data_IF_712385766210
#
_entry.id   IF_712385766210
#
_cell.length_a   1.000
_cell.length_b   1.000
_cell.length_c   1.000
_cell.angle_alpha   90.00
_cell.angle_beta   90.00
_cell.angle_gamma   90.00
#
_symmetry.space_group_name_H-M   'P 1'
#
loop_
_entity.id
_entity.type
_entity.pdbx_description
1 polymer ?
#
# COMPACT_ATOMS: atom_id res chain seq x y z
N UNK A 1 -6.80 -2.87 -13.28
CA UNK A 1 -7.68 -4.07 -13.43
C UNK A 1 -7.32 -4.87 -15.26
N UNK A 2 -7.45 -6.33 -15.23
CA UNK A 2 -6.96 -7.26 -15.95
C UNK A 2 -8.38 -6.91 -17.03
N UNK A 3 -8.25 -7.16 -18.46
CA UNK A 3 -9.05 -7.00 -19.44
C UNK A 3 -9.67 -7.79 -20.18
N UNK A 4 -10.66 -8.79 -20.64
CA UNK A 4 -10.47 -9.33 -21.80
C UNK A 4 -10.62 -8.74 -23.11
N UNK A 5 -10.16 -9.25 -24.09
CA UNK A 5 -10.34 -8.30 -25.17
C UNK A 5 -12.01 -8.53 -25.83
N UNK A 6 -12.61 -9.37 -25.41
CA UNK A 6 -14.51 -9.35 -25.36
C UNK A 6 -15.11 -8.35 -24.69
N UNK A 7 -14.32 -8.22 -23.22
CA UNK A 7 -15.01 -7.46 -22.91
C UNK A 7 -14.74 -5.79 -23.51
N UNK A 8 -13.41 -5.60 -23.69
CA UNK A 8 -12.85 -4.27 -24.36
C UNK A 8 -14.34 -4.05 -25.38
N UNK A 9 -14.35 -5.03 -26.08
CA UNK A 9 -15.19 -4.71 -27.81
C UNK A 9 -16.46 -4.91 -27.26
N UNK A 10 -17.18 -5.62 -26.26
CA UNK A 10 -18.37 -5.67 -26.30
C UNK A 10 -19.28 -4.18 -25.89
N UNK A 11 -18.56 -2.96 -25.28
CA UNK A 11 -19.43 -2.20 -25.18
C UNK A 11 -19.58 -2.25 -23.69
N UNK A 12 -19.37 -3.47 -22.71
CA UNK A 12 -19.99 -3.12 -21.54
C UNK A 12 -19.36 -1.76 -21.12
N UNK A 13 -20.61 -1.98 -19.69
CA UNK A 13 -20.56 -0.84 -18.83
C UNK A 13 -19.34 -1.52 -17.56
N UNK A 14 -18.14 -0.60 -17.29
CA UNK A 14 -17.51 -0.79 -16.22
C UNK A 14 -17.52 0.38 -15.42
N UNK A 15 -18.63 -0.20 -13.74
CA UNK A 15 -19.33 1.04 -13.19
C UNK A 15 -18.21 1.45 -11.90
N UNK A 16 -16.80 1.87 -12.62
CA UNK A 16 -16.23 2.64 -11.84
C UNK A 16 -15.33 4.13 -12.48
N UNK A 17 -15.11 5.17 -11.86
CA UNK A 17 -14.67 6.17 -12.21
C UNK A 17 -13.63 5.93 -13.15
N UNK A 18 -13.24 6.89 -14.56
CA UNK A 18 -12.48 6.49 -14.99
C UNK A 18 -10.83 6.57 -14.46
N UNK A 19 -10.62 8.05 -13.82
CA UNK A 19 -9.62 8.59 -12.84
C UNK A 19 -9.06 7.64 -11.66
N UNK A 20 -10.20 6.72 -11.16
CA UNK A 20 -9.67 5.66 -10.44
C UNK A 20 -9.04 4.37 -11.10
N UNK A 21 -9.29 4.02 -11.89
CA UNK A 21 -8.89 2.88 -12.70
C UNK A 21 -7.74 3.12 -13.42
N UNK A 22 -7.34 1.89 -13.40
CA UNK A 22 -6.03 1.42 -14.88
C UNK A 22 -6.64 0.37 -15.18
N UNK A 23 -6.60 0.14 -16.86
CA UNK A 23 -7.17 -1.00 -17.71
C UNK A 23 -5.69 -1.83 -17.82
N UNK A 24 -5.60 -2.89 -17.68
CA UNK A 24 -4.19 -3.43 -18.00
C UNK A 24 -4.98 -4.48 -19.42
N UNK A 25 -3.47 -4.30 -20.64
CA UNK A 25 -3.91 -4.67 -21.89
C UNK A 25 -2.58 -6.07 -21.45
N UNK A 26 -3.48 -7.03 -21.05
CA UNK A 26 -2.22 -8.24 -20.53
C UNK A 26 -1.63 -8.76 -22.76
N UNK A 27 -0.66 -9.06 -22.02
CA UNK A 27 0.15 -9.78 -23.38
C UNK A 27 -0.63 -10.79 -24.18
N UNK A 28 -1.42 -11.25 -24.08
CA UNK A 28 -2.72 -12.37 -24.79
C UNK A 28 -3.43 -11.45 -25.55
N UNK A 29 -3.78 -10.41 -25.00
CA UNK A 29 -4.73 -9.55 -26.26
C UNK A 29 -3.99 -8.86 -27.51
N UNK A 30 -4.65 -9.67 -28.44
CA UNK A 30 -3.99 -9.58 -29.79
C UNK A 30 -4.70 -8.27 -30.12
N UNK A 31 -3.52 -7.21 -30.68
CA UNK A 31 -4.17 -5.54 -30.98
C UNK A 31 -5.09 -5.45 -32.56
N UNK A 32 -5.64 -6.26 -32.57
CA UNK A 32 -6.39 -6.18 -33.52
C UNK A 32 -6.94 -4.28 -34.12
N UNK A 33 -7.25 -4.44 -34.95
CA UNK A 33 -8.67 -3.00 -35.61
C UNK A 33 -9.57 -3.31 -34.33
N UNK A 34 -10.45 -3.96 -33.83
CA UNK A 34 -11.12 -3.64 -32.97
C UNK A 34 -11.25 -3.77 -31.36
N UNK A 35 -9.80 -4.31 -31.50
CA UNK A 35 -9.26 -3.75 -29.85
C UNK A 35 -8.66 -2.62 -29.89
N UNK A 36 -7.84 -2.51 -30.88
CA UNK A 36 -7.43 -0.90 -31.10
C UNK A 36 -8.20 0.23 -31.42
N UNK A 37 -9.79 0.17 -32.01
CA UNK A 37 -10.97 1.17 -32.02
C UNK A 37 -11.97 1.16 -30.67
N UNK A 38 -11.59 -0.35 -29.86
CA UNK A 38 -12.10 -0.32 -28.30
C UNK A 38 -11.62 0.24 -27.60
N UNK A 39 -10.21 0.15 -26.95
CA UNK A 39 -9.28 1.18 -26.60
C UNK A 39 -9.56 2.68 -26.56
N UNK A 40 -9.18 2.99 -28.31
CA UNK A 40 -9.61 4.45 -28.35
C UNK A 40 -11.01 5.30 -27.73
N UNK A 41 -12.30 4.30 -27.77
CA UNK A 41 -13.32 4.65 -27.25
C UNK A 41 -13.33 5.17 -25.83
N UNK A 42 -12.80 4.07 -25.35
CA UNK A 42 -12.46 3.94 -23.39
C UNK A 42 -11.27 4.89 -22.98
N UNK A 43 -10.62 5.06 -23.86
CA UNK A 43 -9.91 6.20 -23.90
C UNK A 43 -10.59 7.87 -24.11
N UNK A 44 -11.14 8.19 -24.95
CA UNK A 44 -12.31 9.27 -25.30
C UNK A 44 -13.22 9.29 -24.04
N UNK A 45 -13.58 8.28 -23.23
CA UNK A 45 -14.36 8.40 -22.03
C UNK A 45 -13.54 8.53 -20.68
N UNK A 46 -11.95 9.12 -20.87
CA UNK A 46 -11.04 9.26 -19.48
C UNK A 46 -10.41 8.25 -19.17
N UNK A 47 -10.76 6.95 -20.05
CA UNK A 47 -9.74 5.31 -18.60
C UNK A 47 -8.31 5.81 -19.66
N UNK A 48 -7.75 5.36 -18.53
CA UNK A 48 -6.31 4.99 -18.69
C UNK A 48 -5.76 3.59 -18.66
N UNK A 49 -4.60 3.40 -19.76
CA UNK A 49 -4.33 2.06 -20.09
C UNK A 49 -2.89 1.94 -19.65
N UNK A 50 -2.69 0.30 -19.18
CA UNK A 50 -1.54 0.42 -19.05
C UNK A 50 -0.60 -0.95 -20.23
N UNK A 51 0.14 -1.08 -20.64
CA UNK A 51 0.57 -2.43 -22.02
C UNK A 51 1.13 -3.10 -20.61
N UNK A 52 0.78 -4.37 -20.19
CA UNK A 52 0.86 -5.07 -19.65
C UNK A 52 1.74 -6.10 -19.63
N UNK A 53 3.16 -6.84 -19.24
CA UNK A 53 4.31 -7.44 -20.24
C UNK A 53 5.18 -7.24 -21.33
N UNK A 54 4.86 -6.04 -21.48
CA UNK A 54 4.89 -5.41 -22.90
C UNK A 54 6.40 -5.94 -23.78
N UNK A 55 6.71 -6.93 -24.81
CA UNK A 55 7.85 -7.63 -25.00
C UNK A 55 7.58 -7.01 -26.39
N UNK A 56 7.70 -5.66 -26.87
CA UNK A 56 8.11 -4.99 -27.83
C UNK A 56 7.10 -5.81 -29.16
N UNK A 57 6.42 -6.15 -29.33
CA UNK A 57 5.91 -6.61 -30.45
C UNK A 57 5.36 -5.33 -31.67
N UNK A 58 5.79 -5.19 -32.64
CA UNK A 58 5.18 -4.07 -33.49
C UNK A 58 3.87 -3.80 -33.82
N UNK A 59 3.17 -4.97 -33.81
CA UNK A 59 1.89 -4.92 -33.60
C UNK A 59 0.83 -4.60 -32.25
N UNK A 60 1.90 -3.93 -31.66
CA UNK A 60 1.30 -2.77 -30.30
C UNK A 60 1.38 -1.24 -30.33
N UNK A 61 2.03 -1.08 -31.67
CA UNK A 61 2.50 0.56 -31.90
C UNK A 61 0.92 1.10 -32.03
N UNK A 62 0.35 0.98 -32.58
CA UNK A 62 -1.18 1.36 -32.52
C UNK A 62 -2.01 2.13 -31.10
N UNK A 63 -1.27 1.30 -30.04
CA UNK A 63 -1.77 1.33 -28.67
C UNK A 63 -0.61 1.80 -27.85
N UNK A 64 0.31 2.33 -28.35
CA UNK A 64 1.48 2.95 -27.29
C UNK A 64 0.77 4.50 -27.15
N UNK A 65 -0.12 5.19 -27.91
CA UNK A 65 -0.61 6.37 -27.86
C UNK A 65 -1.49 6.38 -27.06
N UNK A 66 -2.66 5.42 -26.91
CA UNK A 66 -3.39 5.53 -25.72
C UNK A 66 -2.70 4.74 -24.66
N UNK A 67 -1.58 4.60 -24.50
CA UNK A 67 -0.67 4.11 -22.78
C UNK A 67 -0.44 4.88 -22.09
N UNK A 68 -0.72 4.96 -20.39
CA UNK A 68 -0.40 5.54 -19.50
C UNK A 68 1.03 4.99 -19.02
N UNK A 69 0.60 4.23 -19.20
CA UNK A 69 1.76 2.98 -18.55
C UNK A 69 2.45 1.90 -19.36
N UNK A 70 3.80 1.63 -19.69
CA UNK A 70 4.26 0.60 -20.05
C UNK A 70 4.63 -0.61 -18.66
N UNK A 71 4.28 -1.58 -18.34
CA UNK A 71 5.02 -2.80 -17.56
C UNK A 71 5.31 -3.52 -18.04
N UNK A 72 6.75 -3.60 -17.67
CA UNK A 72 8.21 -4.63 -17.94
C UNK A 72 8.60 -5.42 -16.65
N UNK A 73 8.39 -6.86 -16.78
CA UNK A 73 8.86 -7.49 -16.20
C UNK A 73 10.09 -7.65 -15.88
N UNK A 74 10.99 -7.41 -14.91
CA UNK A 74 12.21 -7.24 -14.66
C UNK A 74 13.15 -8.85 -14.47
N UNK A 75 12.34 -9.79 -14.34
CA UNK A 75 12.71 -11.33 -14.31
C UNK A 75 13.23 -11.96 -15.64
N UNK A 76 12.49 -11.33 -16.37
CA UNK A 76 12.26 -11.59 -17.88
C UNK A 76 13.49 -11.11 -18.57
N UNK A 77 13.24 -9.99 -18.32
CA UNK A 77 14.28 -8.93 -19.60
C UNK A 77 15.51 -8.75 -18.75
N UNK A 78 16.89 -8.25 -19.46
CA UNK A 78 18.21 -7.66 -18.86
C UNK A 78 18.10 -6.37 -19.07
N UNK A 79 18.68 -5.82 -17.90
CA UNK A 79 19.08 -4.26 -17.93
C UNK A 79 19.30 -3.66 -19.65
N UNK A 80 20.59 -4.40 -19.84
CA UNK A 80 20.31 -3.88 -21.26
C UNK A 80 19.53 -3.98 -22.71
N UNK A 81 18.58 -4.84 -22.00
CA UNK A 81 17.36 -5.16 -23.12
C UNK A 81 16.53 -3.87 -22.94
N UNK A 82 16.20 -3.59 -21.38
CA UNK A 82 15.22 -2.52 -20.92
C UNK A 82 15.75 -1.69 -21.04
N UNK A 83 16.82 -0.93 -21.49
CA UNK A 83 17.53 0.08 -21.94
C UNK A 83 17.01 0.42 -23.24
N UNK A 84 17.79 -0.41 -24.22
CA UNK A 84 17.61 -0.87 -25.51
C UNK A 84 15.91 -0.02 -25.91
N UNK A 85 15.44 -0.86 -25.24
CA UNK A 85 13.53 -0.67 -25.59
C UNK A 85 13.24 0.96 -25.21
N UNK A 86 13.93 0.85 -23.98
CA UNK A 86 13.14 2.09 -23.74
C UNK A 86 14.11 3.85 -24.44
N UNK A 87 15.15 3.26 -25.14
CA UNK A 87 15.69 4.40 -26.72
C UNK A 87 14.63 4.27 -27.50
N UNK A 88 13.79 3.02 -27.97
CA UNK A 88 13.26 2.53 -29.32
C UNK A 88 11.90 3.74 -29.06
N UNK A 89 11.51 3.64 -27.82
CA UNK A 89 10.44 4.22 -27.35
C UNK A 89 10.48 5.62 -26.67
N UNK A 90 11.74 6.43 -27.21
CA UNK A 90 12.00 7.40 -26.40
C UNK A 90 10.90 8.52 -26.69
N UNK A 91 10.17 8.63 -27.69
CA UNK A 91 8.50 9.39 -27.61
C UNK A 91 7.68 9.41 -27.00
N UNK A 92 7.44 7.64 -26.03
CA UNK A 92 6.22 7.44 -25.35
C UNK A 92 6.47 8.84 -23.89
N UNK A 93 5.25 9.22 -23.56
CA UNK A 93 4.98 10.44 -22.67
C UNK A 93 4.50 9.59 -21.35
N UNK A 94 4.32 8.37 -21.51
CA UNK A 94 3.77 8.06 -20.14
C UNK A 94 4.32 7.25 -19.15
N UNK A 95 4.47 6.72 -18.16
CA UNK A 95 5.24 5.90 -17.05
C UNK A 95 5.73 4.81 -17.27
N UNK A 96 6.85 4.73 -16.79
CA UNK A 96 7.70 2.88 -17.19
C UNK A 96 7.56 2.43 -15.83
N UNK A 97 7.34 1.54 -15.68
CA UNK A 97 7.10 0.32 -14.53
C UNK A 97 7.73 -0.68 -14.58
N UNK A 98 8.37 -1.13 -13.80
CA UNK A 98 9.51 -2.14 -13.20
C UNK A 98 8.39 -3.12 -12.17
N UNK A 99 8.10 -4.44 -12.81
CA UNK A 99 7.42 -5.69 -12.40
C UNK A 99 8.45 -6.35 -11.98
N UNK A 100 7.57 -7.56 -10.88
CA UNK A 100 8.06 -8.66 -9.84
C UNK A 100 9.99 -8.20 -9.39
N UNK A 101 10.17 -6.94 -9.04
CA UNK A 101 11.26 -6.13 -8.18
C UNK A 101 11.47 -7.50 -6.82
N UNK A 102 12.30 -8.22 -6.65
CA UNK A 102 12.29 -9.10 -5.95
C UNK A 102 13.71 -8.40 -4.72
N UNK A 103 14.71 -7.05 -5.45
CA UNK A 103 15.42 -6.95 -4.42
C UNK A 103 15.75 -5.44 -4.57
N UNK A 104 16.31 -4.66 -3.72
CA UNK A 104 17.07 -3.26 -3.90
C UNK A 104 18.07 -2.56 -5.15
N UNK A 105 18.72 -3.66 -5.17
CA UNK A 105 19.70 -3.14 -6.22
C UNK A 105 18.83 -3.60 -7.74
N UNK A 106 18.28 -4.22 -7.91
CA UNK A 106 17.26 -4.42 -8.96
C UNK A 106 16.20 -3.29 -9.14
N UNK A 107 15.73 -2.64 -8.00
CA UNK A 107 14.99 -1.50 -8.07
C UNK A 107 15.88 -0.03 -8.72
N UNK A 108 17.04 -0.14 -7.55
CA UNK A 108 17.86 0.67 -8.44
C UNK A 108 18.80 1.10 -9.81
N UNK A 109 18.78 -0.62 -10.34
CA UNK A 109 19.29 -0.44 -11.59
C UNK A 109 18.17 -0.05 -12.46
N UNK A 110 16.84 -0.10 -12.73
CA UNK A 110 15.95 0.16 -13.22
C UNK A 110 15.42 1.53 -12.76
N UNK A 111 15.49 2.22 -12.11
CA UNK A 111 15.63 3.20 -10.88
C UNK A 111 16.45 4.40 -12.20
N UNK A 112 17.24 4.24 -12.16
CA UNK A 112 18.51 4.61 -12.74
C UNK A 112 18.22 4.69 -14.31
N UNK A 113 17.47 3.39 -15.06
CA UNK A 113 17.57 3.68 -16.46
C UNK A 113 16.00 4.34 -16.81
N UNK A 114 15.60 5.06 -15.48
CA UNK A 114 14.36 6.43 -15.45
C UNK A 114 13.36 5.68 -15.24
N UNK A 115 13.09 3.83 -14.67
CA UNK A 115 11.74 4.07 -14.83
C UNK A 115 10.90 4.64 -12.95
N UNK A 116 9.49 4.85 -13.34
CA UNK A 116 9.32 5.57 -12.60
C UNK A 116 8.59 5.30 -11.30
N UNK A 117 7.68 3.59 -11.52
CA UNK A 117 7.30 2.87 -10.61
C UNK A 117 7.49 1.72 -10.56
N UNK A 118 7.48 0.67 -9.59
CA UNK A 118 7.90 -0.19 -8.92
C UNK A 118 6.82 -1.28 -8.49
N UNK A 119 6.77 -2.73 -8.92
CA UNK A 119 5.67 -3.33 -8.17
C UNK A 119 6.33 -4.95 -8.24
N UNK A 120 6.97 -5.66 -7.38
CA UNK A 120 6.59 -6.43 -6.64
C UNK A 120 7.23 -7.13 -5.23
N UNK A 121 7.73 -8.31 -5.14
CA UNK A 121 8.03 -9.10 -3.94
C UNK A 121 8.80 -8.50 -2.61
N UNK A 122 9.60 -7.49 -2.99
CA UNK A 122 10.52 -6.60 -2.40
C UNK A 122 9.74 -5.92 -1.89
N UNK A 123 8.60 -5.06 -1.79
CA UNK A 123 7.86 -4.28 -1.12
C UNK A 123 7.15 -5.36 -0.11
N UNK A 124 6.78 -6.03 -0.32
CA UNK A 124 6.29 -6.96 0.76
C UNK A 124 6.79 -7.83 1.05
N UNK A 125 8.66 -8.31 1.17
CA UNK A 125 9.35 -8.97 1.29
C UNK A 125 9.59 -9.09 2.98
N UNK A 126 8.81 -10.27 3.47
CA UNK A 126 9.15 -10.11 5.35
C UNK A 126 10.29 -10.09 5.30
N UNK A 127 11.17 -9.54 6.17
CA UNK A 127 12.42 -9.58 6.63
C UNK A 127 12.68 -10.70 7.63
N UNK A 128 13.14 -12.17 7.34
CA UNK A 128 13.53 -13.32 8.00
C UNK A 128 14.37 -12.42 8.96
N UNK A 129 14.08 -11.97 10.23
CA UNK A 129 15.20 -11.92 11.35
C UNK A 129 15.13 -12.81 12.06
N UNK A 130 16.38 -13.70 11.86
CA UNK A 130 16.75 -14.96 11.60
C UNK A 130 17.09 -14.34 13.25
N UNK A 131 16.25 -15.60 14.78
CA UNK A 131 16.62 -15.14 15.79
C UNK A 131 16.53 -14.28 16.84
N UNK A 132 16.30 -12.66 16.36
CA UNK A 132 16.16 -11.68 17.37
C UNK A 132 15.31 -12.09 18.39
N UNK A 133 15.95 -12.28 19.78
CA UNK A 133 14.73 -12.21 20.67
C UNK A 133 13.70 -10.96 20.92
N UNK A 134 12.87 -10.71 20.92
CA UNK A 134 11.58 -10.23 20.85
C UNK A 134 12.33 -8.97 21.77
N UNK A 135 12.35 -7.85 21.45
CA UNK A 135 12.96 -6.75 22.35
C UNK A 135 11.65 -6.47 23.14
N UNK A 136 12.29 -6.32 24.71
CA UNK A 136 11.43 -5.67 25.71
C UNK A 136 10.22 -5.06 25.27
N UNK A 137 10.52 -4.41 24.55
CA UNK A 137 9.19 -3.13 24.36
C UNK A 137 8.44 -3.57 22.95
N UNK A 138 8.87 -4.56 22.34
CA UNK A 138 7.62 -5.87 21.54
C UNK A 138 6.56 -6.51 22.51
N UNK A 139 7.24 -6.99 23.25
CA UNK A 139 6.51 -8.08 24.69
C UNK A 139 5.62 -6.81 25.50
N UNK A 140 6.24 -5.67 25.74
CA UNK A 140 5.45 -4.42 26.05
C UNK A 140 4.14 -4.43 25.18
N UNK A 141 4.46 -3.96 23.92
CA UNK A 141 3.92 -3.08 23.08
C UNK A 141 2.52 -4.52 22.93
N UNK A 142 3.20 -5.48 23.12
CA UNK A 142 1.75 -6.83 22.25
C UNK A 142 1.17 -6.96 23.97
N UNK A 143 1.57 -6.73 25.20
CA UNK A 143 0.99 -6.92 26.22
C UNK A 143 -0.30 -5.13 26.10
N UNK A 144 0.41 -4.16 26.08
CA UNK A 144 -0.73 -3.14 26.16
C UNK A 144 -1.75 -2.98 25.39
N UNK A 145 -1.50 -3.94 23.89
CA UNK A 145 -2.44 -4.06 22.50
C UNK A 145 -3.90 -4.98 23.45
N UNK A 146 -2.78 -6.39 24.04
CA UNK A 146 -3.76 -7.32 24.72
C UNK A 146 -4.79 -6.74 25.54
N UNK A 147 -4.58 -5.93 26.71
CA UNK A 147 -5.54 -5.07 27.56
C UNK A 147 -6.41 -4.18 27.22
N UNK A 148 -6.33 -3.62 25.77
CA UNK A 148 -6.94 -2.50 25.41
C UNK A 148 -7.87 -3.31 24.65
N UNK A 149 -7.43 -4.63 23.95
CA UNK A 149 -8.82 -5.22 23.28
C UNK A 149 -9.92 -6.35 24.19
N UNK A 150 -9.67 -5.67 25.72
CA UNK A 150 -10.87 -6.54 26.98
C UNK A 150 -11.51 -5.65 26.80
N UNK A 151 -12.52 -6.43 26.95
CA UNK A 151 -14.07 -6.03 26.92
C UNK A 151 -13.99 -4.89 27.83
N UNK A 152 -13.96 -4.72 29.04
CA UNK A 152 -14.02 -3.99 29.74
C UNK A 152 -12.30 -3.09 30.48
N UNK A 153 -11.86 -2.34 29.40
CA UNK A 153 -10.21 -2.37 29.95
C UNK A 153 -9.71 -1.43 31.16
N UNK A 154 -9.47 -1.89 32.11
CA UNK A 154 -8.45 -1.18 33.22
C UNK A 154 -8.06 -0.06 32.73
N UNK A 155 -8.47 0.98 33.34
CA UNK A 155 -7.55 2.53 32.47
C UNK A 155 -6.32 2.82 33.24
N UNK A 156 -6.83 2.43 34.54
CA UNK A 156 -5.54 2.23 35.57
C UNK A 156 -3.90 1.41 35.13
N UNK A 157 -4.36 0.57 35.42
CA UNK A 157 -3.63 -0.84 34.79
C UNK A 157 -3.11 -0.62 33.32
N UNK A 158 -3.41 -0.36 32.53
CA UNK A 158 -3.22 0.12 31.13
C UNK A 158 -2.63 1.72 31.45
N UNK A 159 -2.74 2.65 31.90
CA UNK A 159 -1.77 3.89 32.30
C UNK A 159 -0.71 3.77 32.67
N UNK A 160 -0.69 2.23 33.48
CA UNK A 160 0.73 2.21 34.25
C UNK A 160 1.71 1.14 33.57
N UNK A 161 1.38 0.11 32.40
CA UNK A 161 1.80 -0.30 31.68
C UNK A 161 2.29 0.35 30.42
N UNK A 162 1.43 1.84 30.12
CA UNK A 162 2.48 2.40 28.65
C UNK A 162 3.45 3.09 30.03
N UNK A 163 3.19 4.00 31.17
CA UNK A 163 4.51 4.65 31.80
C UNK A 163 5.15 3.97 31.88
N UNK A 164 5.33 2.49 31.80
CA UNK A 164 6.82 1.57 31.96
C UNK A 164 7.52 1.89 30.37
N UNK A 165 6.99 2.55 29.42
CA UNK A 165 7.54 2.60 28.26
C UNK A 165 7.71 4.12 28.02
N UNK A 166 9.03 4.96 28.53
CA UNK A 166 8.85 6.39 28.37
C UNK A 166 8.97 6.64 26.84
N UNK A 167 9.26 6.08 25.46
CA UNK A 167 9.11 6.25 24.28
C UNK A 167 7.87 6.21 23.89
N UNK A 168 7.18 5.40 24.41
CA UNK A 168 6.02 5.11 23.73
C UNK A 168 4.81 6.64 25.02
N UNK A 169 5.20 6.39 26.06
CA UNK A 169 4.77 7.76 26.14
C UNK A 169 5.38 9.13 26.25
N UNK A 170 6.02 9.11 25.85
CA UNK A 170 6.72 10.56 25.28
C UNK A 170 6.14 10.76 23.64
N UNK A 171 6.24 10.22 23.12
CA UNK A 171 5.17 9.81 21.48
C UNK A 171 3.46 10.38 21.97
N UNK A 172 2.81 9.28 22.65
CA UNK A 172 1.91 9.30 22.70
C UNK A 172 1.21 11.13 23.27
N UNK A 173 2.18 11.11 24.36
CA UNK A 173 1.97 13.32 25.01
C UNK A 173 2.30 14.10 23.55
N UNK A 174 3.38 13.80 22.64
CA UNK A 174 3.14 14.72 21.49
C UNK A 174 2.13 14.34 20.76
N UNK A 175 1.77 13.19 20.54
CA UNK A 175 0.55 13.50 19.43
C UNK A 175 -0.40 14.02 19.96
N UNK A 176 -0.99 13.73 21.58
CA UNK A 176 -2.51 14.19 21.93
C UNK A 176 -2.16 15.58 22.41
N UNK A 177 -0.63 16.74 22.35
CA UNK A 177 -0.94 17.68 22.61
C UNK A 177 -0.45 18.49 21.19
N UNK A 178 -0.26 17.90 19.69
CA UNK A 178 -0.13 18.51 18.32
C UNK A 178 -1.56 18.98 17.80
N UNK A 179 -0.95 19.83 17.03
CA UNK A 179 -2.52 20.66 16.14
C UNK A 179 -3.58 19.69 16.13
N UNK A 180 -2.93 18.51 15.95
CA UNK A 180 -4.37 17.12 15.86
C UNK A 180 -5.55 17.08 16.71
N UNK A 181 -5.31 17.17 18.04
CA UNK A 181 -5.77 17.37 19.06
C UNK A 181 -5.52 18.51 20.07
N UNK A 182 -6.42 19.81 19.09
CA UNK A 182 -6.50 21.07 20.43
C UNK A 182 -6.98 20.93 21.67
N UNK A 183 -6.21 21.45 22.65
CA UNK A 183 -6.13 21.35 23.76
C UNK A 183 -5.86 23.09 24.62
N UNK A 184 -6.87 23.06 25.58
CA UNK A 184 -6.68 24.55 26.27
C UNK A 184 -5.31 24.45 27.05
N UNK A 185 -4.91 23.08 27.64
CA UNK A 185 -3.65 23.44 28.57
C UNK A 185 -3.04 22.09 28.02
N UNK A 186 -1.49 21.98 28.24
CA UNK A 186 -0.99 20.42 27.81
C UNK A 186 -0.82 19.44 28.50
N UNK A 187 -1.17 18.61 28.31
CA UNK A 187 -1.58 16.90 28.91
C UNK A 187 0.25 16.76 29.08
N UNK A 188 0.14 15.76 30.48
CA UNK A 188 0.87 15.96 30.97
C UNK A 188 1.94 13.94 31.76
N UNK A 189 0.10 13.85 31.41
CA UNK A 189 0.17 12.89 32.03
C UNK A 189 -0.89 11.33 31.47
N UNK A 190 -0.12 10.54 30.68
CA UNK A 190 -0.73 9.38 30.30
C UNK A 190 -2.31 8.85 30.37
N UNK A 191 -2.52 9.06 31.67
CA UNK A 191 -3.61 8.50 31.93
C UNK A 191 -4.48 9.60 31.24
N UNK A 192 -4.48 11.14 31.35
CA UNK A 192 -5.54 11.92 30.45
C UNK A 192 -4.94 11.51 29.03
N UNK A 193 -3.93 11.09 28.24
CA UNK A 193 -4.12 10.73 27.29
C UNK A 193 -5.07 9.84 26.59
N UNK A 194 -4.93 8.77 27.58
CA UNK A 194 -6.02 7.96 27.44
C UNK A 194 -7.57 8.35 27.40
N UNK A 195 -8.02 9.03 28.09
CA UNK A 195 -8.92 9.84 28.80
C UNK A 195 -9.63 10.62 27.11
N UNK A 196 -8.44 11.18 26.99
CA UNK A 196 -8.73 12.06 25.89
C UNK A 196 -8.66 11.42 24.48
N UNK A 197 -7.80 10.28 24.17
CA UNK A 197 -8.01 9.96 22.69
C UNK A 197 -9.15 8.42 22.73
N UNK A 198 -9.75 8.62 24.01
CA UNK A 198 -10.51 7.17 24.21
C UNK A 198 -9.72 5.82 23.69
N UNK A 199 -9.80 4.69 24.33
CA UNK A 199 -9.52 3.56 23.86
C UNK A 199 -9.38 3.39 22.62
N UNK A 200 -10.13 3.65 21.81
CA UNK A 200 -10.03 2.93 19.85
C UNK A 200 -9.05 3.87 19.21
N UNK A 201 -8.76 5.13 19.23
CA UNK A 201 -7.69 5.85 18.85
C UNK A 201 -6.25 5.44 19.63
N UNK A 202 -6.49 5.20 20.99
CA UNK A 202 -4.93 4.87 21.50
C UNK A 202 -4.73 3.59 20.84
N UNK A 203 -5.68 2.86 20.92
CA UNK A 203 -4.91 1.42 20.08
C UNK A 203 -4.28 1.83 18.78
N UNK A 204 -5.03 2.59 17.08
CA UNK A 204 -4.46 2.62 16.33
C UNK A 204 -2.85 3.34 16.38
N UNK A 205 -2.96 4.24 17.79
CA UNK A 205 -1.58 5.11 17.87
C UNK A 205 -0.60 4.26 18.16
N UNK A 206 -1.08 3.25 19.42
CA UNK A 206 -0.04 2.32 19.87
C UNK A 206 0.20 1.12 18.71
N UNK A 207 -0.55 0.90 18.06
CA UNK A 207 0.18 0.07 16.68
C UNK A 207 1.01 0.85 15.70
N UNK A 208 0.16 1.75 15.63
CA UNK A 208 1.44 2.89 14.43
C UNK A 208 2.69 2.95 15.30
N UNK A 209 2.90 3.34 16.31
CA UNK A 209 3.59 3.44 17.22
C UNK A 209 5.14 2.24 16.70
N UNK A 210 4.29 1.19 17.27
CA UNK A 210 4.62 -0.25 16.94
C UNK A 210 5.36 -0.34 15.70
N UNK A 211 4.49 -0.03 14.73
CA UNK A 211 4.46 -0.71 13.23
C UNK A 211 6.23 0.26 12.67
N UNK A 212 6.18 1.98 13.07
CA UNK A 212 7.02 2.50 12.77
C UNK A 212 8.68 1.92 13.86
N UNK A 213 8.73 1.78 14.59
CA UNK A 213 9.46 1.71 15.43
C UNK A 213 10.34 -0.06 14.99
N UNK A 214 9.48 -1.07 14.24
CA UNK A 214 10.26 -2.12 14.31
C UNK A 214 10.96 -2.59 12.84
N UNK A 215 10.47 -1.61 11.51
CA UNK A 215 10.61 -1.89 10.25
C UNK A 215 11.35 -0.81 9.21
N UNK A 216 11.08 -1.14 8.22
CA UNK A 216 12.12 -0.12 7.05
C UNK A 216 10.94 0.68 6.98
N UNK A 217 10.78 1.91 6.29
CA UNK A 217 10.28 2.75 6.09
C UNK A 217 8.83 2.02 4.97
N UNK A 218 9.32 1.44 4.08
CA UNK A 218 8.73 0.97 2.63
C UNK A 218 7.62 0.02 3.83
N UNK A 219 8.02 -1.48 4.20
CA UNK A 219 7.23 -1.95 5.12
C UNK A 219 6.25 -1.05 6.02
N UNK A 220 6.78 -0.71 6.42
CA UNK A 220 5.84 0.54 7.79
C UNK A 220 4.14 1.24 6.95
N UNK A 221 4.82 1.43 5.34
CA UNK A 221 3.79 2.21 4.78
C UNK A 221 2.77 0.99 4.17
N UNK A 222 3.34 -0.30 3.61
CA UNK A 222 2.89 -1.21 3.18
C UNK A 222 1.48 -1.58 4.13
N UNK A 223 1.50 -1.82 5.14
CA UNK A 223 1.27 -2.45 6.79
C UNK A 223 0.38 -1.32 7.09
N UNK A 224 0.51 -0.26 6.77
CA UNK A 224 -0.42 1.17 7.37
C UNK A 224 -1.30 1.13 5.87
N UNK A 225 -1.24 1.38 4.51
CA UNK A 225 -2.04 0.73 3.73
C UNK A 225 -2.93 -0.21 3.31
N UNK A 226 -2.43 -1.38 3.97
CA UNK A 226 -3.27 -2.55 3.91
C UNK A 226 -4.13 -2.10 4.96
N UNK A 227 -3.98 -1.81 6.31
CA UNK A 227 -4.58 -1.75 7.65
C UNK A 227 -5.88 -0.44 6.94
N UNK A 228 -5.72 0.54 6.68
CA UNK A 228 -6.43 1.51 6.05
C UNK A 228 -7.41 0.98 4.93
N UNK A 229 -7.02 -0.07 4.25
CA UNK A 229 -7.74 -0.70 3.32
C UNK A 229 -8.79 -1.47 4.37
N UNK A 230 -8.53 -2.32 5.03
CA UNK A 230 -9.58 -2.84 5.80
C UNK A 230 -10.19 -2.59 6.34
N UNK A 231 -10.06 -1.68 7.19
CA UNK A 231 -10.89 -0.41 7.39
C UNK A 231 -11.75 0.21 6.88
N UNK A 232 -11.22 1.19 5.78
CA UNK A 232 -12.23 1.24 4.84
C UNK A 232 -13.38 0.29 3.67
N UNK A 233 -12.57 -0.83 3.09
CA UNK A 233 -13.83 -1.79 3.22
C UNK A 233 -14.98 -2.03 4.42
N UNK A 234 -14.54 -2.43 5.27
CA UNK A 234 -15.28 -2.68 6.55
C UNK A 234 -15.92 -1.86 6.47
N UNK A 235 -15.63 -0.70 6.89
CA UNK A 235 -16.84 0.42 6.80
C UNK A 235 -17.69 0.55 5.80
N UNK A 236 -17.46 0.25 4.07
CA UNK A 236 -18.34 0.03 3.24
C UNK A 236 -19.22 -0.84 3.13
N UNK A 237 -18.57 -2.16 3.47
CA UNK A 237 -19.74 -3.14 3.96
C UNK A 237 -21.20 -2.53 4.81
N UNK A 238 -20.90 -1.82 5.57
CA UNK A 238 -21.38 -1.29 7.01
C UNK A 238 -22.47 -2.37 7.79
N UNK A 239 -21.60 -3.80 7.76
CA UNK A 239 -22.56 -5.04 8.37
C UNK A 239 -22.30 -4.50 10.30
N UNK A 240 -23.53 -4.95 10.59
CA UNK A 240 -23.55 -4.59 12.23
C UNK A 240 -22.08 -6.17 13.10
N UNK A 241 -22.20 -6.79 12.03
CA UNK A 241 -20.88 -7.79 12.75
C UNK A 241 -19.47 -7.48 12.26
N UNK A 242 -19.51 -6.85 11.41
CA UNK A 242 -17.86 -6.19 11.44
C UNK A 242 -17.84 -4.73 11.46
N UNK A 243 -16.87 -5.02 12.73
CA UNK A 243 -16.05 -3.56 13.41
C UNK A 243 -15.23 -2.94 12.69
N UNK A 244 -15.15 -1.50 11.89
CA UNK A 244 -13.91 -1.17 10.84
C UNK A 244 -12.49 -1.35 12.11
N UNK A 245 -12.72 -1.00 13.16
CA UNK A 245 -11.72 -0.71 13.95
C UNK A 245 -10.89 -1.85 14.48
N UNK A 246 -11.42 -3.04 14.37
CA UNK A 246 -11.23 -3.92 14.45
C UNK A 246 -10.36 -4.36 13.29
N UNK A 247 -11.01 -4.74 12.19
CA UNK A 247 -10.57 -4.70 10.01
C UNK A 247 -9.62 -3.85 10.21
N UNK A 248 -9.09 -2.65 10.42
CA UNK A 248 -7.73 -1.85 10.25
C UNK A 248 -6.59 -2.65 11.39
N UNK A 249 -7.06 -3.49 12.64
CA UNK A 249 -6.07 -3.54 13.41
C UNK A 249 -5.82 -5.15 12.63
N UNK A 250 -6.69 -6.11 12.13
CA UNK A 250 -6.56 -7.18 11.57
C UNK A 250 -5.63 -6.97 10.07
N UNK A 251 -5.34 -5.53 9.57
CA UNK A 251 -4.98 -5.17 8.43
C UNK A 251 -3.38 -5.25 8.84
N UNK A 252 -3.16 -4.07 10.11
CA UNK A 252 -1.73 -4.20 10.91
C UNK A 252 -1.35 -5.30 11.13
N UNK A 253 -2.13 -6.17 11.76
CA UNK A 253 -1.35 -7.38 12.38
C UNK A 253 -0.87 -8.53 10.94
N UNK A 254 -1.41 -8.34 9.70
CA UNK A 254 -1.23 -9.05 8.88
C UNK A 254 -0.02 -8.73 8.13
N UNK A 255 0.75 -7.71 8.40
CA UNK A 255 1.99 -7.35 8.23
C UNK A 255 3.48 -7.92 9.05
N UNK A 256 2.58 -8.23 10.41
CA UNK A 256 4.05 -8.56 11.54
C UNK A 256 4.94 -9.32 11.04
N UNK A 257 4.80 -10.31 10.19
CA UNK A 257 5.98 -11.04 9.28
C UNK A 257 6.81 -10.30 7.97
N UNK A 258 6.76 -8.88 7.91
CA UNK A 258 7.54 -7.68 7.43
C UNK A 258 7.80 -7.12 8.11
N UNK A 259 7.46 -7.13 9.58
CA UNK A 259 8.04 -5.93 10.29
C UNK A 259 9.52 -6.51 11.79
#
# INVERSE_FOLDING_TARGET
INVSSEFLVSQSFLPIEPDKVVIELVERIKPTRAVVNAVARWYEKGFRFALDDFEFDPAWEPLLKYASYIKVDVSTLTLAQAKAFKQKLSGFKGKWLAERVEDEATKQAYEALGFELFQGYYFAKPTVVYGTRLEPSSLQLAKILSLCFEKEPDLTELSQVISEDPKLSVSLLKIVNSPLYPTASPITRVKDVIMRLGIEKLRRWIALIGSVTASSPEASRMVLVRAQMCYELAKRQNSPDIDPDQCYFVGLLSGIDIM
#
